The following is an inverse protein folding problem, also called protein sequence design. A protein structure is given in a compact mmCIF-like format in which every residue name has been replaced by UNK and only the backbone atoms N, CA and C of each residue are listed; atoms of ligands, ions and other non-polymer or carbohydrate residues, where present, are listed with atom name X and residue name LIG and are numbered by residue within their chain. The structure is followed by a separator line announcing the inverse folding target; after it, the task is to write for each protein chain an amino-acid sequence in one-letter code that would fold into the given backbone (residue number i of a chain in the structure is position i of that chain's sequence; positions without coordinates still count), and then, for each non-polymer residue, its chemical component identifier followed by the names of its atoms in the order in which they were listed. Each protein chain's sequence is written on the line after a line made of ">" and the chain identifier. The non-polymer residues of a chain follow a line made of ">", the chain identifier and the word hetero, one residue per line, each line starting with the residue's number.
data_IF_562842920919
#
_entry.id   IF_562842920919
#
_cell.length_a   1.000
_cell.length_b   1.000
_cell.length_c   1.000
_cell.angle_alpha   90.00
_cell.angle_beta   90.00
_cell.angle_gamma   90.00
#
_symmetry.space_group_name_H-M   'P 1'
#
loop_
_entity.id
_entity.type
_entity.pdbx_description
1 polymer ?
#
# COMPACT_ATOMS: atom_id res chain seq x y z
N UNK A 1 32.30 -7.11 -0.76
CA UNK A 1 30.23 -7.70 -0.87
C UNK A 1 29.56 -7.34 -1.71
N UNK A 2 29.35 -7.86 -3.23
CA UNK A 2 28.91 -7.58 -4.08
C UNK A 2 27.04 -7.31 -3.70
N UNK A 3 26.71 -5.80 -3.72
CA UNK A 3 25.25 -5.50 -3.59
C UNK A 3 24.09 -5.68 -5.13
N UNK A 4 24.28 -6.41 -5.94
CA UNK A 4 23.92 -6.52 -6.82
C UNK A 4 22.95 -7.35 -7.30
N UNK A 5 22.91 -8.68 -5.97
CA UNK A 5 21.77 -9.26 -6.01
C UNK A 5 20.16 -9.34 -5.41
N UNK A 6 20.35 -7.80 -5.02
CA UNK A 6 18.74 -7.55 -4.35
C UNK A 6 18.01 -7.65 -5.45
N UNK A 7 16.58 -8.19 -5.37
CA UNK A 7 15.95 -7.65 -6.48
C UNK A 7 15.67 -6.64 -6.47
N UNK A 8 15.43 -5.64 -7.70
CA UNK A 8 14.64 -4.47 -7.94
C UNK A 8 13.78 -3.92 -7.25
N UNK A 9 13.99 -3.04 -6.34
CA UNK A 9 12.58 -2.65 -5.95
C UNK A 9 11.52 -1.76 -6.66
N UNK A 10 10.37 -2.46 -6.44
CA UNK A 10 9.04 -2.41 -6.88
C UNK A 10 8.48 -1.22 -6.48
N UNK A 11 8.37 -0.22 -6.98
CA UNK A 11 7.50 1.31 -5.99
C UNK A 11 6.01 1.42 -7.25
N UNK A 12 4.66 1.62 -6.50
CA UNK A 12 3.52 1.60 -7.14
C UNK A 12 3.76 3.27 -6.27
N UNK A 13 2.85 4.35 -7.24
CA UNK A 13 2.69 5.69 -6.41
C UNK A 13 1.10 5.65 -6.77
N UNK A 14 0.00 5.91 -5.76
CA UNK A 14 -1.48 6.07 -6.29
C UNK A 14 -1.64 7.09 -5.74
N UNK A 15 -2.40 8.25 -6.46
CA UNK A 15 -2.65 9.64 -6.16
C UNK A 15 -3.52 10.28 -7.34
N UNK A 16 -4.69 10.94 -6.70
CA UNK A 16 -5.70 12.01 -6.79
C UNK A 16 -5.72 13.40 -7.01
N UNK A 17 -6.29 13.91 -8.07
CA UNK A 17 -5.84 15.38 -8.61
C UNK A 17 -6.41 16.50 -8.04
N UNK A 18 -7.24 15.56 -6.50
CA UNK A 18 -7.75 16.76 -5.59
C UNK A 18 -6.83 16.44 -4.02
N UNK A 19 -6.14 15.85 -4.16
CA UNK A 19 -5.32 15.24 -2.51
C UNK A 19 -5.27 13.70 -2.36
N UNK A 20 -4.22 13.23 -2.00
CA UNK A 20 -4.47 11.74 -1.72
C UNK A 20 -5.10 11.00 -0.33
N UNK A 21 -5.51 12.01 0.20
CA UNK A 21 -6.03 11.73 1.61
C UNK A 21 -7.05 11.01 1.91
N UNK A 22 -7.67 10.75 1.14
CA UNK A 22 -9.41 9.98 1.44
C UNK A 22 -8.76 8.79 0.12
N UNK A 23 -9.79 8.93 -1.14
CA UNK A 23 -9.73 7.58 -1.94
C UNK A 23 -8.08 7.26 -2.17
N UNK A 24 -7.10 7.96 -2.36
CA UNK A 24 -6.01 7.13 -2.78
C UNK A 24 -5.44 6.43 -1.40
N UNK A 25 -5.59 7.24 -0.04
CA UNK A 25 -5.15 6.24 1.00
C UNK A 25 -5.69 5.35 1.41
N UNK A 26 -6.92 5.17 1.22
CA UNK A 26 -8.05 3.62 1.39
C UNK A 26 -7.50 2.79 0.21
N UNK A 27 -7.21 3.17 -0.65
CA UNK A 27 -6.58 2.26 -2.17
C UNK A 27 -5.52 1.92 -1.84
N UNK A 28 -4.55 2.38 -1.46
CA UNK A 28 -3.12 2.40 -0.67
C UNK A 28 -2.88 1.33 0.22
N UNK A 29 -4.29 1.85 1.38
CA UNK A 29 -3.94 0.43 2.58
C UNK A 29 -4.74 -0.55 1.85
N UNK A 30 -5.95 -0.98 1.11
CA UNK A 30 -6.36 -2.16 0.76
C UNK A 30 -4.99 -2.79 0.07
N UNK A 31 -4.01 -1.96 -1.61
CA UNK A 31 -3.17 -2.77 -1.63
C UNK A 31 -2.15 -3.19 -0.87
N UNK A 32 -1.45 -2.50 0.27
CA UNK A 32 -1.18 -3.35 1.57
C UNK A 32 -1.00 -4.33 2.11
N UNK A 33 -2.50 -4.45 2.00
CA UNK A 33 -3.32 -5.63 3.04
C UNK A 33 -3.42 -6.48 1.93
N UNK A 34 -3.46 -6.60 0.94
CA UNK A 34 -3.88 -7.76 -0.20
C UNK A 34 -2.56 -7.97 -0.21
N UNK A 35 -1.42 -7.21 -0.80
CA UNK A 35 -0.14 -7.79 -1.26
C UNK A 35 1.23 -8.15 -0.44
N UNK A 36 0.61 -8.11 1.04
CA UNK A 36 1.60 -8.13 2.14
C UNK A 36 0.84 -9.79 2.40
N UNK A 37 -0.41 -10.23 1.75
CA UNK A 37 -1.18 -10.77 2.30
C UNK A 37 -2.00 -11.07 3.80
N UNK A 38 -2.39 -10.24 4.15
CA UNK A 38 -2.74 -9.91 5.70
C UNK A 38 -4.61 -9.88 5.23
N UNK A 39 -4.60 -10.65 5.59
CA UNK A 39 -5.92 -10.99 5.76
C UNK A 39 -7.04 -10.54 6.58
N UNK A 40 -6.46 -10.08 6.94
CA UNK A 40 -7.24 -9.82 8.72
C UNK A 40 -7.80 -8.38 8.27
N UNK A 41 -6.54 -6.98 7.90
CA UNK A 41 -6.43 -5.84 7.57
C UNK A 41 -7.20 -6.13 5.81
N UNK A 42 -7.56 -7.05 5.40
CA UNK A 42 -7.89 -7.07 4.07
C UNK A 42 -9.33 -7.30 3.75
N UNK A 43 -10.14 -8.17 5.10
CA UNK A 43 -11.12 -8.06 5.61
C UNK A 43 -12.08 -6.92 6.38
N UNK A 44 -11.13 -6.02 6.49
CA UNK A 44 -12.11 -4.58 7.11
C UNK A 44 -12.07 -4.12 6.02
N UNK A 45 -11.28 -4.06 4.74
CA UNK A 45 -11.43 -3.38 3.75
C UNK A 45 -12.28 -4.20 2.79
N UNK A 46 -12.81 -5.34 2.80
CA UNK A 46 -13.99 -5.75 1.97
C UNK A 46 -13.04 -6.51 0.81
N UNK A 47 -11.77 -6.78 1.08
CA UNK A 47 -10.90 -7.22 -0.26
C UNK A 47 -10.30 -8.49 0.37
N UNK A 48 -10.84 -9.50 0.94
CA UNK A 48 -10.33 -10.84 1.81
C UNK A 48 -9.85 -11.48 0.77
N UNK A 49 -10.67 -11.66 -0.36
CA UNK A 49 -10.17 -12.31 -1.62
C UNK A 49 -9.05 -12.67 -2.32
N UNK A 50 -8.75 -11.24 -2.35
CA UNK A 50 -7.65 -10.47 -3.34
C UNK A 50 -6.37 -11.00 -2.22
N UNK A 51 -6.25 -10.81 -0.85
CA UNK A 51 -5.41 -11.06 -0.18
C UNK A 51 -4.94 -12.86 0.06
N UNK A 52 -6.44 -13.60 -0.29
CA UNK A 52 -6.06 -14.72 -0.17
C UNK A 52 -4.56 -15.25 -1.50
N UNK A 53 -4.86 -14.66 -2.39
CA UNK A 53 -4.25 -15.03 -3.40
C UNK A 53 -2.83 -14.48 -3.11
N UNK A 54 -2.40 -13.57 -2.20
CA UNK A 54 -0.99 -13.11 -1.95
C UNK A 54 -0.52 -13.75 -0.62
N UNK A 55 -1.23 -14.72 0.24
CA UNK A 55 -0.92 -15.49 1.47
C UNK A 55 0.44 -16.05 1.18
N UNK A 56 1.00 -16.29 2.21
CA UNK A 56 2.66 -16.73 1.53
C UNK A 56 3.23 -17.19 0.78
N UNK A 57 3.17 -15.75 -0.43
CA UNK A 57 4.19 -15.51 -0.92
C UNK A 57 5.58 -14.66 -0.56
N UNK A 58 5.44 -14.30 1.06
CA UNK A 58 6.42 -13.37 1.70
C UNK A 58 7.00 -11.86 1.23
N UNK A 59 5.93 -11.53 0.66
CA UNK A 59 6.34 -10.17 0.35
C UNK A 59 5.82 -9.14 0.92
N UNK A 60 7.14 -8.42 1.49
CA UNK A 60 7.73 -7.30 2.22
C UNK A 60 6.95 -6.00 1.66
N UNK A 61 6.24 -5.85 1.93
CA UNK A 61 5.07 -3.95 1.27
C UNK A 61 5.61 -3.17 2.29
N UNK A 62 6.24 -1.49 2.04
CA UNK A 62 6.16 -0.74 2.86
C UNK A 62 5.05 0.36 2.39
N UNK A 63 3.84 0.66 2.95
CA UNK A 63 3.33 2.07 2.67
C UNK A 63 3.99 3.58 3.09
N UNK A 64 3.60 4.16 2.54
CA UNK A 64 4.06 5.41 2.64
C UNK A 64 2.77 6.67 2.50
N UNK A 65 2.46 7.28 3.12
CA UNK A 65 1.33 8.50 2.75
C UNK A 65 1.92 9.84 2.75
N UNK A 66 2.20 10.54 1.54
CA UNK A 66 2.95 11.68 1.44
C UNK A 66 1.82 13.19 1.59
N UNK A 67 0.37 12.55 1.66
CA UNK A 67 0.09 13.57 2.44
C UNK A 67 -1.03 13.57 3.29
N UNK A 68 -0.70 12.67 4.23
CA UNK A 68 -1.64 12.31 5.28
C UNK A 68 -0.90 13.42 6.48
N UNK A 69 0.86 13.24 6.42
CA UNK A 69 1.59 13.93 7.34
C UNK A 69 1.35 15.09 7.31
N UNK A 70 0.93 15.82 6.14
CA UNK A 70 1.16 17.76 5.81
C UNK A 70 0.17 18.07 6.12
N UNK A 71 -0.08 19.42 7.09
CA UNK A 71 -0.37 19.84 7.36
C UNK A 71 -1.84 20.38 6.36
N UNK A 72 -2.89 20.44 6.09
CA UNK A 72 -4.23 21.06 5.70
C UNK A 72 -3.89 22.33 5.54
N UNK A 73 -3.27 22.88 4.54
CA UNK A 73 -3.62 24.51 4.31
C UNK A 73 -4.71 25.00 3.38
N UNK A 74 -5.92 25.28 4.35
CA UNK A 74 -7.19 25.47 4.02
C UNK A 74 -6.47 26.83 3.66
N UNK A 75 -7.78 27.48 2.47
CA UNK A 75 -7.21 28.83 1.52
C UNK A 75 -8.15 29.73 1.18
#
# INVERSE_FOLDING_TARGET
>A
MNRDWLPPKQQLAIGERTGGRHRAATFALALQAVLSGDVTGATELGVKDLAQLYSGRGLTVHLVHRDLDKDVVDR
#
